data_IF_068026092792
#
_entry.id   IF_068026092792
#
_cell.length_a   1.000
_cell.length_b   1.000
_cell.length_c   1.000
_cell.angle_alpha   90.00
_cell.angle_beta   90.00
_cell.angle_gamma   90.00
#
_symmetry.space_group_name_H-M   'P 1'
#
loop_
_entity.id
_entity.type
_entity.pdbx_description
1 polymer ?
#
# COMPACT_ATOMS: atom_id res chain seq x y z
N UNK A 1 22.17 -16.57 1.22
CA UNK A 1 20.91 -17.13 1.21
C UNK A 1 19.60 -16.19 0.97
N UNK A 2 18.63 -15.68 0.51
CA UNK A 2 18.33 -14.74 0.03
C UNK A 2 17.19 -15.22 0.31
N UNK A 3 16.61 -14.51 1.52
CA UNK A 3 15.23 -14.82 1.89
C UNK A 3 14.01 -13.71 1.42
N UNK A 4 13.04 -14.03 1.23
CA UNK A 4 11.86 -13.91 1.10
C UNK A 4 11.02 -12.74 2.07
N UNK A 5 11.37 -13.04 3.23
CA UNK A 5 10.36 -12.57 4.54
C UNK A 5 10.07 -10.96 4.27
N UNK A 6 10.75 -9.97 3.59
CA UNK A 6 10.54 -8.64 3.40
C UNK A 6 9.23 -8.66 2.23
N UNK A 7 9.95 -9.50 1.39
CA UNK A 7 8.56 -9.51 -0.06
C UNK A 7 6.93 -9.87 0.64
N UNK A 8 7.23 -11.13 1.61
CA UNK A 8 6.00 -11.36 1.89
C UNK A 8 5.54 -10.34 2.88
N UNK A 9 6.04 -10.09 3.68
CA UNK A 9 5.41 -8.80 4.70
C UNK A 9 4.77 -7.87 4.32
N UNK A 10 5.59 -7.13 2.88
CA UNK A 10 4.89 -6.00 1.82
C UNK A 10 3.75 -6.97 1.55
N UNK A 11 3.75 -7.62 1.07
CA UNK A 11 2.86 -8.45 0.28
C UNK A 11 1.39 -8.79 1.58
N UNK A 12 1.25 -9.35 2.64
CA UNK A 12 0.70 -9.11 3.10
C UNK A 12 0.47 -8.11 3.67
N UNK A 13 0.98 -7.10 3.82
CA UNK A 13 0.19 -5.32 4.09
C UNK A 13 -0.85 -5.12 2.82
N UNK A 14 0.06 -5.23 1.46
CA UNK A 14 -1.05 -4.77 0.94
C UNK A 14 -2.38 -6.01 0.21
N UNK A 15 -2.34 -6.91 0.60
CA UNK A 15 -3.52 -7.48 0.70
C UNK A 15 -4.44 -6.91 2.23
N UNK A 16 -3.88 -6.63 3.10
CA UNK A 16 -4.28 -6.07 4.04
C UNK A 16 -4.99 -4.84 3.50
N UNK A 17 -4.29 -4.15 2.90
CA UNK A 17 -5.07 -2.37 2.47
C UNK A 17 -6.67 -3.02 1.53
N UNK A 18 -6.43 -4.21 1.04
CA UNK A 18 -7.35 -4.36 0.03
C UNK A 18 -8.54 -5.09 0.23
N UNK A 19 -8.14 -5.86 1.47
CA UNK A 19 -9.34 -5.96 2.17
C UNK A 19 -10.37 -5.32 2.91
N UNK A 20 -9.58 -4.72 3.57
CA UNK A 20 -10.28 -3.83 4.60
C UNK A 20 -11.00 -2.25 3.71
N UNK A 21 -10.46 -2.32 2.71
CA UNK A 21 -11.02 -1.30 1.26
C UNK A 21 -12.57 -2.10 0.72
N UNK A 22 -12.62 -3.84 1.06
CA UNK A 22 -13.61 -4.50 0.15
C UNK A 22 -13.42 -4.94 -1.32
N UNK A 23 -12.27 -4.30 -1.51
CA UNK A 23 -11.40 -4.56 -3.05
C UNK A 23 -11.66 -2.78 -3.58
N UNK A 24 -10.93 -3.18 -4.39
CA UNK A 24 -10.75 -1.11 -5.42
C UNK A 24 -11.22 -1.44 -6.97
N UNK A 25 -12.02 -0.51 -7.02
CA UNK A 25 -12.62 -0.41 -8.25
C UNK A 25 -11.79 -0.02 -9.11
N UNK A 26 -11.19 1.04 -8.73
CA UNK A 26 -10.05 1.65 -9.41
C UNK A 26 -8.82 0.88 -9.13
N UNK A 27 -7.32 0.62 -10.37
CA UNK A 27 -6.22 0.54 -9.92
C UNK A 27 -5.68 1.63 -9.59
N UNK A 28 -5.71 2.91 -9.81
CA UNK A 28 -4.87 4.10 -9.76
C UNK A 28 -5.05 4.44 -8.18
N UNK A 29 -6.09 4.23 -8.16
CA UNK A 29 -6.71 4.50 -6.63
C UNK A 29 -6.44 2.97 -5.71
N UNK A 30 -6.42 2.18 -5.90
CA UNK A 30 -4.99 0.95 -5.38
C UNK A 30 -3.71 1.82 -5.19
N UNK A 31 -3.25 1.56 -6.54
CA UNK A 31 -1.75 2.18 -6.16
C UNK A 31 -1.61 2.84 -5.41
N UNK A 32 -2.31 4.50 -5.14
CA UNK A 32 -2.44 5.79 -4.25
C UNK A 32 -2.40 5.01 -2.78
N UNK A 33 -3.52 4.15 -2.15
CA UNK A 33 -3.93 3.56 -1.09
C UNK A 33 -2.60 3.14 -0.50
N UNK A 34 -1.90 2.00 -1.40
CA UNK A 34 -0.59 1.24 -1.05
C UNK A 34 0.29 2.40 -0.94
N UNK A 35 0.95 3.26 -2.01
CA UNK A 35 1.93 4.29 -1.44
C UNK A 35 1.62 5.20 -0.18
N UNK A 36 0.13 5.19 0.07
CA UNK A 36 -0.25 5.97 1.45
C UNK A 36 -0.03 5.40 2.49
N UNK A 37 -0.28 3.94 2.68
CA UNK A 37 0.29 3.22 3.78
C UNK A 37 1.25 2.31 4.05
N UNK A 38 2.13 2.29 3.01
CA UNK A 38 3.10 1.39 2.92
C UNK A 38 4.60 2.11 2.43
N UNK A 39 3.93 3.73 1.60
CA UNK A 39 4.94 4.61 1.10
C UNK A 39 5.93 6.03 1.93
N UNK A 40 4.62 5.94 3.21
CA UNK A 40 4.65 7.15 3.78
C UNK A 40 4.19 8.31 3.29
N UNK A 41 3.60 8.15 1.94
CA UNK A 41 3.13 9.55 1.06
C UNK A 41 2.16 10.22 2.35
N UNK A 42 2.30 11.78 2.51
CA UNK A 42 1.74 12.31 3.73
C UNK A 42 0.32 12.91 2.71
N UNK A 43 -1.02 12.68 3.94
CA UNK A 43 -1.97 12.87 3.25
C UNK A 43 -2.76 14.02 2.44
N UNK A 44 -1.50 15.06 3.25
CA UNK A 44 -1.54 16.53 3.02
C UNK A 44 0.47 16.63 2.04
N UNK A 45 0.19 16.76 1.10
CA UNK A 45 1.58 17.83 0.69
C UNK A 45 1.49 18.76 1.22
N UNK A 46 2.53 19.14 2.23
CA UNK A 46 3.20 20.79 2.00
C UNK A 46 2.79 21.57 1.15
N UNK A 47 1.50 22.55 1.23
CA UNK A 47 1.34 23.28 0.41
C UNK A 47 2.26 24.15 0.51
N UNK A 48 3.05 24.14 -0.40
CA UNK A 48 4.60 25.14 -1.09
C UNK A 48 3.65 25.77 -1.91
#
# INVERSE_FOLDING_TARGET
>A
RITNGVAEGLNSKIMAIKRKACGYRNREHFKTAIYFFCGGLNLYPASS
#
